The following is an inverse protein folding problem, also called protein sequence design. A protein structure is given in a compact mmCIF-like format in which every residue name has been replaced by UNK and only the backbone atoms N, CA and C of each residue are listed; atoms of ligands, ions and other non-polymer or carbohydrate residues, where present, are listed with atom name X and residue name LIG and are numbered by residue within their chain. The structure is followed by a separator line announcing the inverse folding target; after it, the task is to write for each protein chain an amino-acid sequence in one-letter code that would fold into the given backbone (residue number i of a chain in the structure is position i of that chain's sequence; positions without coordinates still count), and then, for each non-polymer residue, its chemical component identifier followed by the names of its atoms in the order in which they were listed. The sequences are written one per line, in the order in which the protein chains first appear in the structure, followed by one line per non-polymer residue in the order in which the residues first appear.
data_IF_199749412103
#
_entry.id   IF_199749412103
#
_cell.length_a   1.000
_cell.length_b   1.000
_cell.length_c   1.000
_cell.angle_alpha   90.00
_cell.angle_beta   90.00
_cell.angle_gamma   90.00
#
_symmetry.space_group_name_H-M   'P 1'
#
loop_
_entity.id
_entity.type
_entity.pdbx_description
1 polymer ?
#
# COMPACT_ATOMS: atom_id res chain seq x y z
N UNK A 1 17.54 5.95 57.49
CA UNK A 1 17.10 6.43 56.11
C UNK A 1 18.62 5.87 55.25
N UNK A 2 18.55 5.49 54.03
CA UNK A 2 19.86 4.82 53.21
C UNK A 2 19.52 3.45 53.03
N UNK A 3 18.72 2.79 52.85
CA UNK A 3 18.92 1.31 51.93
C UNK A 3 17.89 0.66 51.42
N UNK A 4 17.06 1.76 50.94
CA UNK A 4 15.77 1.17 50.11
C UNK A 4 16.07 1.73 48.33
N UNK A 5 17.05 2.98 48.28
CA UNK A 5 16.96 3.34 47.30
C UNK A 5 18.00 3.11 45.99
N UNK A 6 18.92 1.70 46.45
CA UNK A 6 19.83 0.95 45.93
C UNK A 6 18.99 -0.23 44.95
N UNK A 7 17.92 -0.49 46.07
CA UNK A 7 17.51 -1.77 45.10
C UNK A 7 16.18 -1.97 43.75
N UNK A 8 15.76 -0.22 44.18
CA UNK A 8 14.91 0.26 42.95
C UNK A 8 15.64 0.74 41.79
N UNK A 9 16.67 1.21 42.02
CA UNK A 9 17.94 1.46 40.85
C UNK A 9 18.43 0.23 40.18
N UNK A 10 18.80 -0.71 40.69
CA UNK A 10 18.67 -2.45 40.10
C UNK A 10 17.81 -3.10 39.75
N UNK A 11 16.61 -3.02 40.23
CA UNK A 11 15.55 -3.05 39.30
C UNK A 11 15.18 -2.67 38.02
N UNK A 12 15.69 -1.23 37.95
CA UNK A 12 15.27 -0.55 36.89
C UNK A 12 16.03 -0.40 35.72
N UNK A 13 17.68 -1.51 36.21
CA UNK A 13 18.82 -1.63 35.00
C UNK A 13 18.72 -3.17 34.63
N UNK A 14 17.99 -3.86 35.58
CA UNK A 14 18.02 -5.46 34.93
C UNK A 14 16.33 -6.05 34.22
N UNK A 15 15.57 -4.63 34.30
CA UNK A 15 14.23 -4.48 33.50
C UNK A 15 14.51 -4.24 31.80
N UNK A 16 15.91 -3.46 31.43
CA UNK A 16 15.66 -3.10 30.35
C UNK A 16 16.43 -4.29 29.45
N UNK A 17 16.77 -5.77 30.09
CA UNK A 17 17.29 -6.46 28.95
C UNK A 17 16.79 -8.14 28.40
N UNK A 18 15.47 -8.00 29.00
CA UNK A 18 14.69 -9.39 28.46
C UNK A 18 13.12 -8.46 27.62
N UNK A 19 13.07 -8.04 26.72
CA UNK A 19 12.12 -7.82 25.94
C UNK A 19 12.33 -8.96 24.74
N UNK A 20 11.59 -9.90 24.57
CA UNK A 20 11.81 -10.89 23.40
C UNK A 20 11.32 -10.22 22.36
N UNK A 21 12.55 -9.31 21.94
CA UNK A 21 12.11 -8.68 20.39
C UNK A 21 12.74 -10.01 19.10
N UNK A 22 13.24 -10.50 19.98
CA UNK A 22 14.19 -11.23 18.59
C UNK A 22 13.43 -12.09 17.86
N UNK A 23 12.02 -12.41 17.55
CA UNK A 23 11.33 -13.38 16.98
C UNK A 23 10.00 -12.54 16.35
N UNK A 24 9.53 -11.55 16.39
CA UNK A 24 8.86 -10.84 15.48
C UNK A 24 8.74 -10.81 14.29
N UNK A 25 10.01 -10.10 13.78
CA UNK A 25 9.97 -9.78 12.75
C UNK A 25 9.90 -10.66 11.47
N UNK A 26 11.07 -11.91 11.89
CA UNK A 26 11.16 -13.00 11.69
C UNK A 26 10.12 -14.49 11.07
N UNK A 27 9.12 -14.10 11.96
CA UNK A 27 7.88 -15.17 12.35
C UNK A 27 6.89 -14.65 11.23
N UNK A 28 7.24 -13.35 10.83
CA UNK A 28 6.22 -12.97 10.23
C UNK A 28 7.09 -12.91 8.21
N UNK A 29 8.30 -12.69 8.24
CA UNK A 29 8.64 -12.65 7.27
C UNK A 29 8.35 -14.24 5.78
N UNK A 30 7.59 -15.35 6.89
CA UNK A 30 6.82 -16.07 5.78
C UNK A 30 5.76 -15.37 5.03
N UNK A 31 4.91 -14.34 4.99
CA UNK A 31 3.57 -13.97 4.48
C UNK A 31 3.90 -12.92 3.43
N UNK A 32 5.25 -12.46 2.97
CA UNK A 32 5.15 -11.53 1.83
C UNK A 32 5.90 -12.26 0.79
N UNK A 33 5.90 -13.91 0.35
CA UNK A 33 6.37 -14.46 -0.56
C UNK A 33 7.46 -13.98 -1.24
N UNK A 34 8.58 -13.22 0.01
CA UNK A 34 9.59 -12.85 -0.91
C UNK A 34 10.95 -13.91 -0.59
N UNK A 35 11.75 -13.94 -1.42
CA UNK A 35 13.19 -14.67 -0.78
C UNK A 35 14.51 -13.65 0.22
N UNK A 36 13.47 -11.98 0.25
CA UNK A 36 14.41 -11.05 0.60
C UNK A 36 13.12 -10.74 1.64
N UNK A 37 14.46 -9.68 2.43
CA UNK A 37 14.09 -8.77 3.76
C UNK A 37 14.12 -6.94 3.28
N UNK A 38 13.41 -6.52 3.18
CA UNK A 38 13.18 -5.35 2.84
C UNK A 38 12.81 -4.16 3.98
N UNK A 39 13.96 -3.29 4.07
CA UNK A 39 13.48 -2.58 5.06
C UNK A 39 14.54 -0.77 5.31
N UNK A 40 14.24 -0.39 5.76
CA UNK A 40 14.51 1.18 5.74
C UNK A 40 15.70 1.34 7.01
N UNK A 41 16.86 1.99 6.69
CA UNK A 41 17.90 2.38 7.46
C UNK A 41 16.44 3.69 8.43
N UNK A 42 16.55 3.83 9.14
CA UNK A 42 15.50 4.77 10.59
C UNK A 42 16.75 5.80 10.94
N UNK A 43 17.86 5.20 10.79
CA UNK A 43 19.82 6.36 11.36
C UNK A 43 20.13 5.83 10.32
N UNK A 44 21.59 6.70 10.19
CA UNK A 44 23.24 5.92 9.60
C UNK A 44 23.13 4.87 9.70
N UNK A 45 23.19 3.73 8.51
CA UNK A 45 23.87 2.43 9.09
C UNK A 45 25.06 2.02 8.11
N UNK A 46 25.81 1.57 9.27
CA UNK A 46 27.24 1.35 8.73
C UNK A 46 26.90 -0.59 7.77
N UNK A 47 28.20 -0.06 7.00
CA UNK A 47 27.77 -1.23 5.95
C UNK A 47 29.63 -1.52 6.10
N UNK A 48 30.20 -3.07 6.18
CA UNK A 48 30.94 -3.21 6.37
C UNK A 48 31.39 -4.29 5.02
N UNK A 49 33.05 -4.37 5.01
CA UNK A 49 32.94 -5.27 3.53
C UNK A 49 33.17 -6.85 3.62
N UNK A 50 32.91 -7.12 4.60
CA UNK A 50 33.09 -8.80 5.07
C UNK A 50 31.80 -9.28 6.11
N UNK A 51 31.66 -10.21 6.60
CA UNK A 51 30.76 -11.03 7.32
C UNK A 51 31.79 -11.16 8.73
N UNK A 52 33.50 -11.15 8.33
CA UNK A 52 33.79 -11.26 9.98
C UNK A 52 35.40 -10.15 10.19
N UNK A 53 34.79 -9.12 9.63
CA UNK A 53 35.75 -7.78 9.96
C UNK A 53 34.38 -6.56 10.07
N UNK A 54 35.15 -5.86 10.66
CA UNK A 54 34.28 -4.40 11.08
C UNK A 54 34.89 -3.69 10.43
N UNK A 55 35.77 -3.75 9.42
CA UNK A 55 36.31 -2.90 8.11
C UNK A 55 35.08 -2.82 7.28
N UNK A 56 35.23 -0.70 7.59
CA UNK A 56 33.58 -0.39 6.99
C UNK A 56 34.02 -0.06 5.67
N UNK A 57 32.62 -0.29 5.08
CA UNK A 57 32.89 0.03 3.52
C UNK A 57 32.05 1.58 3.15
N UNK A 58 31.30 1.95 3.91
CA UNK A 58 30.71 2.97 3.88
C UNK A 58 29.40 2.90 4.86
N UNK A 59 29.04 4.21 5.29
CA UNK A 59 28.02 4.54 6.15
C UNK A 59 26.71 4.89 5.20
N UNK A 60 25.55 4.60 5.14
CA UNK A 60 24.48 4.57 4.67
C UNK A 60 23.78 5.70 5.50
N UNK A 61 22.68 6.76 4.41
CA UNK A 61 22.13 7.90 4.84
C UNK A 61 20.75 7.26 6.01
N UNK A 62 20.54 7.99 6.47
CA UNK A 62 19.10 7.88 7.25
C UNK A 62 18.19 7.73 6.13
N UNK A 63 17.35 7.22 5.95
CA UNK A 63 15.92 6.72 5.16
C UNK A 63 16.48 6.02 3.70
N UNK A 64 17.82 5.52 4.05
CA UNK A 64 18.29 4.78 3.09
C UNK A 64 17.65 3.21 2.83
N UNK A 65 16.70 2.90 1.57
CA UNK A 65 16.67 1.53 1.58
C UNK A 65 17.41 0.24 1.32
N UNK A 66 17.44 -0.74 2.03
CA UNK A 66 17.92 -2.30 2.29
C UNK A 66 17.34 -3.39 1.80
N UNK A 67 18.05 -4.08 0.96
CA UNK A 67 17.39 -5.65 1.03
C UNK A 67 18.24 -6.69 1.16
N UNK A 68 17.95 -7.13 2.65
CA UNK A 68 18.82 -8.60 2.97
C UNK A 68 18.82 -9.29 1.86
N UNK A 69 19.71 -10.03 1.29
CA UNK A 69 19.96 -11.11 -0.04
C UNK A 69 20.61 -12.53 0.40
N UNK A 70 21.18 -12.26 1.72
CA UNK A 70 22.47 -12.94 2.23
C UNK A 70 22.46 -12.80 3.74
N UNK A 71 22.46 -14.31 4.47
CA UNK A 71 23.65 -13.80 5.78
C UNK A 71 24.35 -15.00 6.27
N UNK A 72 25.05 -15.13 7.29
CA UNK A 72 26.36 -15.92 7.19
C UNK A 72 26.74 -15.26 8.78
N UNK A 73 26.78 -16.32 10.12
CA UNK A 73 26.36 -16.63 11.20
C UNK A 73 25.76 -14.95 12.21
N UNK A 74 26.39 -13.71 12.42
CA UNK A 74 26.07 -12.81 13.53
C UNK A 74 25.38 -11.65 12.27
N UNK A 75 25.54 -11.81 10.57
CA UNK A 75 25.51 -10.64 9.95
C UNK A 75 24.47 -11.52 9.08
N UNK A 76 23.72 -9.39 8.11
CA UNK A 76 23.47 -9.85 7.18
C UNK A 76 23.50 -9.21 5.65
N UNK A 77 24.02 -9.95 4.58
CA UNK A 77 24.61 -9.22 3.10
C UNK A 77 23.38 -8.54 2.74
N UNK A 78 23.67 -7.52 2.52
CA UNK A 78 22.43 -6.62 2.25
C UNK A 78 22.96 -6.07 0.41
N UNK A 79 21.40 -5.92 0.00
CA UNK A 79 21.71 -5.15 -1.18
C UNK A 79 21.54 -3.25 -1.08
N UNK A 80 22.06 -2.68 -1.36
CA UNK A 80 21.42 -1.00 -1.55
C UNK A 80 21.90 -0.24 -2.73
N UNK A 81 21.32 0.70 -3.20
CA UNK A 81 21.21 1.56 -3.93
C UNK A 81 22.05 2.70 -3.64
N UNK A 82 23.16 3.18 -4.41
CA UNK A 82 24.24 4.47 -3.83
C UNK A 82 23.37 5.85 -4.35
N UNK A 83 23.78 6.74 -3.84
CA UNK A 83 22.84 8.09 -4.61
C UNK A 83 23.75 7.80 -6.04
N UNK A 84 24.47 7.34 -6.82
CA UNK A 84 24.17 7.60 -8.53
C UNK A 84 23.24 6.53 -8.70
N UNK A 85 22.57 5.41 -8.25
CA UNK A 85 21.69 4.65 -8.63
C UNK A 85 22.35 3.23 -8.70
N UNK A 86 23.40 2.56 -8.54
CA UNK A 86 24.07 1.92 -8.55
C UNK A 86 23.96 0.54 -7.43
N UNK A 87 23.62 -0.77 -7.91
CA UNK A 87 23.33 -1.54 -6.93
C UNK A 87 24.93 -1.65 -6.19
N UNK A 88 24.39 -1.83 -4.95
CA UNK A 88 25.69 -2.34 -3.86
C UNK A 88 25.63 -3.19 -3.52
N UNK A 89 26.30 -4.17 -2.70
CA UNK A 89 26.33 -5.18 -1.89
C UNK A 89 27.51 -4.91 -0.77
N UNK A 90 27.23 -5.33 0.41
CA UNK A 90 27.86 -5.13 1.52
C UNK A 90 27.43 -6.01 3.05
N UNK A 91 27.60 -5.52 4.13
CA UNK A 91 27.79 -6.42 5.14
C UNK A 91 27.28 -5.75 6.73
N UNK A 92 26.40 -6.08 7.38
CA UNK A 92 25.34 -5.57 8.75
C UNK A 92 25.19 -6.40 9.42
N UNK A 93 26.25 -6.15 10.87
CA UNK A 93 25.74 -6.97 12.06
C UNK A 93 23.89 -7.44 12.12
N UNK A 94 23.68 -8.31 12.76
CA UNK A 94 22.15 -8.93 12.59
C UNK A 94 21.77 -7.77 13.86
N UNK A 95 22.75 -7.57 14.83
CA UNK A 95 21.89 -6.16 16.25
C UNK A 95 21.86 -4.76 15.41
N UNK A 96 22.93 -4.17 14.66
CA UNK A 96 22.83 -2.74 14.40
C UNK A 96 21.43 -2.61 13.47
N UNK A 97 21.57 -4.39 12.55
CA UNK A 97 19.72 -4.55 11.39
C UNK A 97 18.97 -4.45 12.13
N UNK A 98 18.59 -4.71 13.69
CA UNK A 98 17.12 -5.15 14.23
C UNK A 98 17.18 -3.12 15.18
N UNK A 99 18.11 -2.52 15.09
CA UNK A 99 18.30 -1.40 16.30
C UNK A 99 18.04 -0.35 15.32
N UNK A 100 18.45 -0.46 14.25
CA UNK A 100 18.50 1.03 12.87
C UNK A 100 17.67 0.07 11.26
N UNK A 101 17.37 -0.43 11.50
CA UNK A 101 16.29 -0.61 10.52
C UNK A 101 14.83 -0.92 10.80
N UNK A 102 13.47 -0.38 9.98
CA UNK A 102 11.86 -0.83 10.37
C UNK A 102 11.67 -1.80 8.77
N UNK A 103 11.35 -3.24 8.88
CA UNK A 103 10.87 -4.31 7.99
C UNK A 103 9.88 -3.34 7.36
N UNK A 104 9.76 -3.77 5.77
CA UNK A 104 8.42 -3.28 5.26
C UNK A 104 8.00 -4.61 4.56
N UNK A 105 6.72 -3.88 3.35
CA UNK A 105 6.70 -4.80 2.51
C UNK A 105 7.33 -4.12 0.69
N UNK A 106 8.00 -4.99 0.39
CA UNK A 106 8.94 -4.36 -0.51
C UNK A 106 8.52 -4.84 -1.79
N UNK A 107 6.91 -5.61 -2.00
CA UNK A 107 6.59 -6.20 -2.89
C UNK A 107 6.30 -4.29 -4.05
N UNK A 108 6.41 -4.55 -5.37
CA UNK A 108 6.14 -3.69 -6.32
C UNK A 108 4.97 -3.37 -6.24
N UNK A 109 4.92 -1.55 -5.75
CA UNK A 109 3.03 -0.68 -5.25
C UNK A 109 2.26 -0.88 -7.00
N UNK A 110 1.83 -1.82 -7.04
CA UNK A 110 0.77 -2.06 -8.33
C UNK A 110 0.00 -0.99 -8.16
N UNK A 111 -0.73 -0.42 -9.15
CA UNK A 111 -1.64 0.17 -9.67
C UNK A 111 -3.21 0.07 -9.11
N UNK A 112 -3.45 -0.83 -9.52
CA UNK A 112 -4.51 -1.78 -8.70
C UNK A 112 -4.11 -3.03 -8.14
N UNK A 113 -4.69 -3.73 -6.66
CA UNK A 113 -4.83 -5.17 -6.94
C UNK A 113 -4.96 -5.90 -7.82
N UNK A 114 -4.92 -7.58 -7.70
CA UNK A 114 -5.20 -8.51 -8.14
C UNK A 114 -6.42 -9.22 -7.99
N UNK A 115 -7.58 -8.77 -9.29
CA UNK A 115 -8.90 -9.75 -8.89
C UNK A 115 -9.88 -9.43 -9.58
N UNK A 116 -11.01 -9.43 -9.38
CA UNK A 116 -12.44 -9.52 -10.86
C UNK A 116 -13.00 -7.84 -10.24
N UNK A 117 -12.86 -7.10 -11.62
CA UNK A 117 -13.28 -5.84 -11.70
C UNK A 117 -14.25 -5.85 -12.54
N UNK A 118 -15.37 -4.58 -12.41
CA UNK A 118 -16.65 -4.05 -13.18
C UNK A 118 -15.58 -3.28 -14.46
N UNK A 119 -15.48 -3.64 -15.31
CA UNK A 119 -15.17 -2.47 -16.17
C UNK A 119 -16.38 -1.28 -17.20
N UNK A 120 -15.77 -0.28 -16.91
CA UNK A 120 -17.24 0.71 -17.77
C UNK A 120 -16.02 1.54 -18.49
N UNK A 121 -16.78 1.56 -19.94
CA UNK A 121 -15.64 2.18 -20.52
C UNK A 121 -16.10 3.87 -21.38
N UNK A 122 -14.98 4.71 -21.43
CA UNK A 122 -15.34 6.07 -20.84
C UNK A 122 -14.32 6.82 -22.87
N UNK A 123 -15.00 7.40 -23.35
CA UNK A 123 -14.16 7.78 -24.35
C UNK A 123 -14.51 9.51 -24.23
N UNK A 124 -13.04 10.33 -24.05
CA UNK A 124 -13.08 11.36 -24.11
C UNK A 124 -13.76 12.35 -25.61
N UNK A 125 -14.56 12.85 -25.95
CA UNK A 125 -14.89 13.03 -26.81
C UNK A 125 -14.11 14.76 -26.87
N UNK A 126 -14.28 14.84 -26.16
CA UNK A 126 -13.62 16.81 -26.00
C UNK A 126 -12.71 17.00 -25.27
N UNK A 127 -11.03 17.52 -25.91
CA UNK A 127 -9.94 17.74 -25.68
C UNK A 127 -9.64 18.40 -24.40
N UNK A 128 -10.74 19.20 -24.29
CA UNK A 128 -10.65 20.62 -22.62
C UNK A 128 -11.12 21.15 -21.95
N UNK A 129 -11.95 19.68 -21.46
CA UNK A 129 -12.97 19.56 -20.07
C UNK A 129 -12.69 18.73 -19.47
N UNK A 130 -12.92 17.94 -18.54
CA UNK A 130 -13.42 16.94 -18.03
C UNK A 130 -14.47 17.04 -17.03
N UNK A 131 -15.54 17.79 -17.79
CA UNK A 131 -17.03 18.03 -17.52
C UNK A 131 -17.82 16.39 -16.86
N UNK A 132 -18.08 16.62 -15.86
CA UNK A 132 -19.29 15.92 -14.89
C UNK A 132 -19.77 14.69 -16.02
N UNK A 133 -19.45 13.44 -15.57
CA UNK A 133 -19.13 11.65 -16.44
C UNK A 133 -21.08 11.78 -16.94
N UNK A 134 -21.32 11.87 -18.17
CA UNK A 134 -21.84 11.47 -18.66
C UNK A 134 -21.94 9.60 -19.15
N UNK A 135 -22.57 8.78 -17.58
CA UNK A 135 -22.89 7.72 -17.48
C UNK A 135 -23.14 7.21 -19.04
N UNK A 136 -22.79 6.13 -19.50
CA UNK A 136 -23.34 5.02 -20.32
C UNK A 136 -23.71 3.70 -19.73
N UNK A 137 -24.68 3.72 -18.79
CA UNK A 137 -24.94 2.26 -18.57
C UNK A 137 -25.30 1.38 -19.23
N UNK A 138 -24.61 0.08 -20.06
CA UNK A 138 -24.69 -0.95 -20.34
C UNK A 138 -25.32 -1.82 -18.93
N UNK A 139 -26.18 -2.56 -19.23
CA UNK A 139 -26.56 -3.34 -17.72
C UNK A 139 -26.02 -5.06 -18.06
N UNK A 140 -24.86 -5.15 -18.83
CA UNK A 140 -23.80 -5.99 -18.85
C UNK A 140 -22.60 -5.57 -18.46
N UNK A 141 -22.07 -5.01 -17.25
CA UNK A 141 -20.71 -4.88 -16.83
C UNK A 141 -19.57 -6.26 -16.83
N UNK A 142 -18.84 -5.64 -18.39
CA UNK A 142 -17.81 -5.91 -18.90
C UNK A 142 -16.78 -7.06 -17.60
N UNK A 143 -16.82 -8.09 -17.08
CA UNK A 143 -16.32 -8.39 -15.94
C UNK A 143 -15.38 -9.35 -15.92
N UNK A 144 -13.94 -8.67 -15.66
CA UNK A 144 -12.54 -9.17 -15.68
C UNK A 144 -11.84 -9.42 -14.79
N UNK A 145 -11.19 -10.13 -14.42
CA UNK A 145 -10.22 -10.39 -13.35
C UNK A 145 -8.69 -10.33 -14.06
N UNK A 146 -8.27 -9.87 -13.31
CA UNK A 146 -6.72 -8.51 -13.73
C UNK A 146 -5.67 -10.02 -12.88
N UNK A 147 -4.89 -9.45 -13.52
CA UNK A 147 -3.57 -10.74 -12.29
C UNK A 147 -2.39 -10.24 -13.11
N UNK A 148 -1.69 -9.19 -12.14
CA UNK A 148 -0.12 -8.69 -12.18
C UNK A 148 0.97 -9.66 -12.72
N UNK A 149 1.57 -9.03 -13.21
CA UNK A 149 2.94 -9.84 -14.38
C UNK A 149 3.92 -9.36 -14.01
N UNK A 150 4.16 -7.61 -13.13
CA UNK A 150 5.09 -6.76 -12.82
C UNK A 150 5.23 -5.70 -13.76
N UNK A 151 5.75 -4.47 -13.52
CA UNK A 151 5.94 -3.47 -14.30
C UNK A 151 4.68 -2.44 -14.78
N UNK A 152 4.11 -2.81 -13.23
CA UNK A 152 2.38 -2.23 -14.20
C UNK A 152 1.78 -3.08 -15.48
N UNK A 153 2.39 -3.92 -14.97
CA UNK A 153 1.78 -5.21 -16.66
C UNK A 153 0.50 -6.32 -15.58
N UNK A 154 -0.44 -6.73 -16.67
CA UNK A 154 -1.36 -7.71 -16.37
C UNK A 154 -1.61 -8.30 -17.24
N UNK A 155 -2.30 -9.62 -17.12
CA UNK A 155 -2.98 -10.47 -17.66
C UNK A 155 -4.29 -10.57 -17.46
N UNK A 156 -5.55 -10.58 -18.48
CA UNK A 156 -6.50 -10.59 -18.09
C UNK A 156 -7.23 -11.74 -18.84
N UNK A 157 -8.21 -11.56 -17.81
CA UNK A 157 -9.34 -12.99 -18.14
C UNK A 157 -10.77 -12.33 -17.42
N UNK A 158 -11.67 -13.12 -18.29
CA UNK A 158 -13.20 -13.26 -18.30
C UNK A 158 -13.13 -13.40 -17.05
N UNK A 159 -13.98 -12.82 -16.18
CA UNK A 159 -14.22 -13.57 -14.92
C UNK A 159 -15.03 -15.18 -14.47
N UNK A 160 -15.61 -15.41 -15.39
CA UNK A 160 -16.00 -16.87 -15.63
C UNK A 160 -16.17 -17.52 -16.71
N UNK A 161 -14.86 -17.35 -17.59
CA UNK A 161 -14.51 -17.80 -18.02
C UNK A 161 -13.44 -18.54 -18.30
N UNK A 162 -12.80 -19.60 -18.88
CA UNK A 162 -11.13 -20.02 -19.30
C UNK A 162 -10.64 -19.29 -20.69
N UNK A 163 -11.17 -18.11 -20.86
CA UNK A 163 -10.48 -17.24 -21.55
C UNK A 163 -9.92 -15.81 -21.08
N UNK A 164 -8.55 -15.88 -21.68
CA UNK A 164 -8.07 -14.72 -21.78
C UNK A 164 -7.43 -13.97 -22.82
N UNK A 165 -7.26 -12.48 -22.69
CA UNK A 165 -7.31 -11.62 -23.74
C UNK A 165 -5.92 -11.91 -24.34
N UNK A 166 -6.02 -11.90 -25.64
CA UNK A 166 -4.87 -12.07 -26.14
C UNK A 166 -4.03 -10.82 -26.50
N UNK A 167 -2.59 -10.85 -27.29
CA UNK A 167 -2.14 -9.66 -27.47
C UNK A 167 -2.86 -9.19 -28.89
N UNK A 168 -3.31 -8.15 -29.58
CA UNK A 168 -3.21 -7.71 -30.60
C UNK A 168 -2.03 -7.86 -31.43
N UNK A 169 -2.72 -8.59 -32.69
CA UNK A 169 -1.86 -9.07 -33.84
C UNK A 169 -1.55 -7.99 -34.99
N UNK A 170 -1.72 -6.61 -35.01
CA UNK A 170 -1.47 -5.38 -35.64
C UNK A 170 -2.13 -5.90 -37.34
N UNK A 171 -2.84 -7.02 -37.61
CA UNK A 171 -3.12 -7.68 -38.69
C UNK A 171 -4.18 -5.91 -39.12
N UNK A 172 -4.10 -5.48 -40.90
CA UNK A 172 -4.88 -5.28 -41.25
C UNK A 172 -5.54 -6.53 -42.29
N UNK A 173 -6.61 -5.96 -42.01
CA UNK A 173 -7.40 -6.97 -43.18
C UNK A 173 -8.45 -8.45 -42.98
N UNK A 174 -8.69 -8.55 -41.78
CA UNK A 174 -9.66 -9.94 -41.58
C UNK A 174 -10.85 -9.12 -41.23
N UNK A 175 -11.76 -8.93 -41.80
CA UNK A 175 -13.31 -8.54 -41.11
C UNK A 175 -14.14 -9.24 -39.94
N UNK A 176 -13.26 -10.52 -40.34
CA UNK A 176 -14.21 -11.80 -39.28
C UNK A 176 -12.83 -11.50 -37.93
N UNK A 177 -13.61 -11.01 -37.03
CA UNK A 177 -13.37 -11.21 -35.75
C UNK A 177 -12.01 -11.95 -35.24
N UNK A 178 -11.24 -11.19 -35.41
CA UNK A 178 -10.07 -11.87 -34.76
C UNK A 178 -10.15 -11.90 -33.01
N UNK A 179 -10.30 -13.71 -32.58
CA UNK A 179 -10.81 -13.85 -31.26
C UNK A 179 -9.88 -13.30 -30.78
N UNK A 180 -10.21 -12.25 -29.86
CA UNK A 180 -9.22 -11.32 -28.44
C UNK A 180 -9.18 -12.67 -27.01
N UNK A 181 -10.13 -13.33 -27.46
CA UNK A 181 -9.97 -14.30 -26.16
C UNK A 181 -9.40 -15.94 -26.94
N UNK A 182 -8.39 -16.31 -26.31
CA UNK A 182 -7.76 -17.49 -26.30
C UNK A 182 -7.32 -18.16 -24.56
N UNK A 183 -6.25 -19.32 -24.62
CA UNK A 183 -6.07 -19.77 -23.60
C UNK A 183 -5.16 -18.99 -22.73
N UNK A 184 -4.66 -19.78 -21.88
CA UNK A 184 -3.66 -19.24 -20.84
C UNK A 184 -2.26 -18.95 -21.37
N UNK A 185 -2.11 -19.75 -22.24
CA UNK A 185 -0.84 -19.63 -23.33
C UNK A 185 -0.79 -18.68 -24.12
N UNK A 186 -2.01 -18.32 -24.82
CA UNK A 186 -2.31 -16.76 -25.64
C UNK A 186 -2.18 -15.64 -24.77
N UNK A 187 -2.12 -15.67 -23.67
CA UNK A 187 -3.03 -14.48 -23.16
C UNK A 187 -1.47 -13.29 -23.63
N UNK A 188 -2.46 -12.09 -23.84
CA UNK A 188 -1.51 -10.89 -23.75
C UNK A 188 -1.18 -10.24 -22.62
N UNK A 189 0.11 -9.19 -22.42
CA UNK A 189 0.07 -8.85 -21.41
C UNK A 189 0.19 -6.81 -21.82
N UNK A 190 -0.59 -6.18 -20.35
CA UNK A 190 -1.56 -5.56 -21.13
C UNK A 190 -1.06 -4.20 -20.03
N UNK A 191 -0.38 -3.37 -19.61
CA UNK A 191 0.57 -2.56 -19.53
C UNK A 191 -0.75 -1.32 -18.87
N UNK A 192 -0.77 -0.81 -17.94
CA UNK A 192 -1.85 -0.04 -17.14
C UNK A 192 -1.85 0.93 -17.33
N UNK A 193 -2.31 2.22 -17.15
CA UNK A 193 -1.44 3.16 -16.57
C UNK A 193 -2.82 4.28 -16.36
N UNK A 194 -2.71 5.01 -15.26
CA UNK A 194 -4.03 5.56 -14.45
C UNK A 194 -3.63 6.67 -14.91
N UNK A 195 -4.87 7.84 -15.78
CA UNK A 195 -5.02 8.76 -16.48
C UNK A 195 -6.17 9.82 -15.73
N UNK A 196 -5.99 10.55 -14.92
CA UNK A 196 -7.38 11.36 -14.13
C UNK A 196 -7.61 10.18 -13.18
N UNK A 197 -8.94 10.05 -13.51
CA UNK A 197 -9.98 8.72 -13.20
C UNK A 197 -10.37 7.71 -13.81
N UNK A 198 -9.82 7.88 -14.39
CA UNK A 198 -9.24 6.27 -15.45
C UNK A 198 -8.04 5.53 -15.79
N UNK A 199 -7.96 4.79 -16.25
CA UNK A 199 -7.12 3.83 -16.81
C UNK A 199 -6.91 3.75 -18.17
N UNK A 200 -5.80 3.67 -19.13
CA UNK A 200 -5.57 3.18 -20.48
C UNK A 200 -5.15 2.17 -19.97
N UNK A 201 -5.62 0.92 -21.08
CA UNK A 201 -5.18 -0.45 -21.09
C UNK A 201 -4.08 -0.72 -22.39
N UNK A 202 -2.80 -0.60 -22.21
CA UNK A 202 -2.12 -0.88 -23.37
C UNK A 202 -1.48 -2.15 -23.72
N UNK A 203 -1.53 -2.64 -24.89
CA UNK A 203 -0.80 -4.08 -25.17
C UNK A 203 0.73 -4.19 -25.29
N UNK A 204 1.32 -4.64 -24.49
CA UNK A 204 2.65 -4.55 -24.53
C UNK A 204 3.38 -4.58 -26.04
N UNK A 205 3.09 -5.63 -26.77
CA UNK A 205 3.66 -5.72 -27.72
C UNK A 205 3.14 -4.44 -28.86
N UNK A 206 2.08 -4.46 -29.39
CA UNK A 206 1.74 -3.53 -30.58
C UNK A 206 1.65 -2.05 -30.12
N UNK A 207 1.51 -2.15 -28.82
CA UNK A 207 1.23 -0.41 -28.43
C UNK A 207 -0.18 0.10 -28.09
N UNK A 208 -0.71 -1.00 -29.31
CA UNK A 208 -2.30 -0.27 -29.04
C UNK A 208 -3.55 -0.31 -27.64
N UNK A 209 -4.17 0.07 -27.99
CA UNK A 209 -5.38 0.41 -26.20
C UNK A 209 -6.70 0.18 -26.51
N UNK A 210 -6.57 -0.86 -25.16
CA UNK A 210 -7.94 -1.90 -25.60
C UNK A 210 -9.50 -0.59 -25.35
N UNK A 211 -10.19 -0.67 -26.42
CA UNK A 211 -11.64 0.41 -26.08
C UNK A 211 -12.34 -0.73 -26.60
N UNK A 212 -14.05 0.30 -26.35
CA UNK A 212 -15.50 -0.44 -27.27
C UNK A 212 -15.13 0.37 -28.68
N UNK A 213 -16.18 -0.07 -29.26
CA UNK A 213 -16.28 0.60 -30.42
C UNK A 213 -17.55 0.70 -30.77
N UNK A 214 -18.16 1.10 -31.71
CA UNK A 214 -19.74 1.94 -31.92
C UNK A 214 -20.90 0.84 -31.53
N UNK A 215 -20.29 -0.41 -31.63
CA UNK A 215 -21.25 -1.36 -31.55
C UNK A 215 -21.25 -2.18 -30.20
N UNK A 216 -20.17 -1.27 -28.89
CA UNK A 216 -19.91 -2.40 -28.05
C UNK A 216 -18.93 -3.73 -27.69
N UNK A 217 -18.52 -3.68 -28.70
CA UNK A 217 -17.46 -4.76 -28.63
C UNK A 217 -15.94 -4.19 -28.84
N UNK A 218 -15.70 -4.84 -27.84
CA UNK A 218 -14.05 -4.65 -27.43
C UNK A 218 -13.23 -4.70 -28.97
N UNK A 219 -12.06 -3.99 -29.14
CA UNK A 219 -11.10 -3.60 -29.87
C UNK A 219 -9.90 -3.04 -29.82
N UNK A 220 -8.74 -3.24 -30.40
CA UNK A 220 -7.50 -2.30 -30.04
C UNK A 220 -7.42 -1.19 -31.20
N UNK A 221 -7.04 -0.26 -30.48
CA UNK A 221 -6.73 1.39 -31.17
C UNK A 221 -5.94 2.19 -30.75
N UNK A 222 -5.28 2.89 -31.79
CA UNK A 222 -4.21 3.67 -31.64
C UNK A 222 -5.14 4.82 -30.84
N UNK A 223 -5.57 5.01 -30.21
CA UNK A 223 -6.76 6.05 -29.79
C UNK A 223 -6.52 6.72 -27.66
N UNK A 224 -5.65 7.31 -27.63
CA UNK A 224 -4.91 7.24 -26.36
C UNK A 224 -6.41 8.06 -25.49
N UNK A 225 -7.62 7.95 -25.64
CA UNK A 225 -8.73 8.25 -25.15
C UNK A 225 -9.29 7.59 -25.06
N UNK A 226 -9.63 6.01 -25.79
CA UNK A 226 -9.94 5.13 -25.04
C UNK A 226 -9.59 4.70 -23.47
N UNK A 227 -10.48 5.26 -22.59
CA UNK A 227 -10.39 5.02 -21.14
C UNK A 227 -11.65 4.37 -20.62
N UNK A 228 -11.01 3.54 -19.03
CA UNK A 228 -12.29 2.39 -18.37
C UNK A 228 -11.81 2.98 -16.81
N UNK A 229 -12.94 3.06 -16.46
CA UNK A 229 -12.99 2.69 -15.20
C UNK A 229 -13.15 1.57 -14.70
N UNK A 230 -12.36 1.06 -13.07
CA UNK A 230 -12.18 -0.44 -12.77
C UNK A 230 -12.87 -0.15 -11.71
N UNK A 231 -13.83 -0.59 -11.14
CA UNK A 231 -14.30 -1.17 -9.82
C UNK A 231 -14.63 -2.49 -9.53
N UNK A 232 -14.32 -2.58 -8.57
CA UNK A 232 -13.52 -4.32 -7.96
C UNK A 232 -15.12 -4.83 -7.18
N UNK A 233 -15.22 -5.64 -7.09
CA UNK A 233 -15.96 -6.38 -6.58
C UNK A 233 -16.05 -6.39 -5.22
N UNK A 234 -14.94 -7.23 -4.63
CA UNK A 234 -14.58 -7.71 -3.24
C UNK A 234 -13.22 -6.50 -2.83
N UNK A 235 -13.12 -6.70 -1.71
CA UNK A 235 -12.04 -5.87 -1.25
C UNK A 235 -10.61 -6.68 -1.14
N UNK A 236 -9.72 -6.18 -1.36
CA UNK A 236 -8.39 -6.27 -1.59
C UNK A 236 -7.48 -6.74 -0.38
N UNK A 237 -8.24 -7.86 0.52
CA UNK A 237 -7.31 -8.48 1.50
C UNK A 237 -7.05 -10.14 1.61
N UNK A 238 -7.64 -10.70 0.50
CA UNK A 238 -7.36 -11.94 0.39
C UNK A 238 -5.42 -11.83 0.74
N UNK A 239 -5.08 -13.46 0.18
CA UNK A 239 -3.88 -14.07 0.10
C UNK A 239 -3.07 -13.45 -0.98
N UNK A 240 -2.22 -12.45 -0.94
CA UNK A 240 -1.32 -12.05 -2.30
C UNK A 240 -1.81 -10.87 -2.44
N UNK A 241 -3.02 -9.99 -1.83
CA UNK A 241 -2.86 -8.68 -2.48
C UNK A 241 -3.45 -8.31 -0.42
N UNK A 242 -3.40 -8.80 0.24
CA UNK A 242 -3.51 -8.02 1.16
C UNK A 242 -2.05 -7.36 0.93
N UNK A 243 -1.72 -6.02 1.54
CA UNK A 243 0.03 -5.38 1.46
C UNK A 243 -0.53 -3.91 2.69
N UNK A 244 0.45 -3.73 3.11
CA UNK A 244 0.28 -2.66 4.17
C UNK A 244 1.29 -1.59 3.46
N UNK A 245 0.48 -0.44 3.40
CA UNK A 245 1.63 0.60 2.99
C UNK A 245 1.90 1.13 4.15
N UNK A 246 3.51 1.49 4.63
CA UNK A 246 4.08 2.29 5.78
C UNK A 246 4.45 3.40 5.16
N UNK A 247 4.31 4.20 6.18
CA UNK A 247 5.20 5.75 6.29
C UNK A 247 6.43 5.84 5.74
N UNK A 248 6.98 4.14 5.91
CA UNK A 248 8.57 4.47 6.42
C UNK A 248 9.24 3.43 5.26
N UNK A 249 8.57 3.51 4.27
CA UNK A 249 9.03 3.22 2.64
C UNK A 249 10.22 4.23 1.89
N UNK A 250 11.39 3.54 1.79
CA UNK A 250 12.47 4.60 0.83
C UNK A 250 11.82 5.37 -0.42
N UNK A 251 10.54 4.76 -0.89
CA UNK A 251 10.38 5.60 -1.90
C UNK A 251 9.54 7.07 -1.51
N UNK A 252 9.29 6.84 -0.22
CA UNK A 252 8.68 8.36 0.33
C UNK A 252 9.19 8.90 1.53
N UNK A 253 9.68 7.79 2.28
CA UNK A 253 9.72 8.44 3.80
C UNK A 253 10.44 9.96 4.01
N UNK A 254 11.68 9.78 3.33
CA UNK A 254 12.63 10.99 3.20
C UNK A 254 11.58 12.17 2.63
N UNK A 255 10.40 11.80 1.76
CA UNK A 255 9.82 12.98 1.67
C UNK A 255 8.93 13.61 2.45
N UNK A 256 9.07 15.21 2.27
CA UNK A 256 8.91 16.06 2.92
C UNK A 256 6.58 15.95 3.42
N UNK A 257 6.34 16.76 4.22
CA UNK A 257 4.75 16.25 4.29
C UNK A 257 4.13 17.79 4.84
N UNK A 258 3.94 18.69 4.34
CA UNK A 258 3.56 20.04 4.71
C UNK A 258 4.17 20.86 3.36
N UNK A 259 3.77 21.88 3.62
CA UNK A 259 4.03 23.50 2.57
C UNK A 259 5.91 23.82 2.44
N UNK A 260 6.22 23.87 1.80
CA UNK A 260 7.67 24.43 1.42
C UNK A 260 8.25 25.43 2.13
N UNK A 261 7.41 25.68 3.14
CA UNK A 261 7.73 26.92 3.98
C UNK A 261 7.78 26.61 5.48
N UNK A 262 7.95 25.46 5.58
CA UNK A 262 8.51 25.06 6.69
C UNK A 262 9.94 24.14 6.59
N UNK A 263 11.06 25.08 7.58
CA UNK A 263 12.33 24.69 7.08
C UNK A 263 12.90 23.65 7.74
N UNK A 264 11.76 22.56 8.46
CA UNK A 264 12.52 21.50 9.54
C UNK A 264 12.19 19.90 8.38
N UNK A 265 12.92 19.39 7.67
CA UNK A 265 12.64 18.40 7.01
C UNK A 265 12.57 17.24 7.78
N UNK A 266 13.36 17.13 8.63
CA UNK A 266 13.67 15.70 9.98
C UNK A 266 12.50 15.54 10.59
N UNK A 267 11.65 16.56 11.13
CA UNK A 267 10.46 16.13 11.70
C UNK A 267 9.42 16.17 11.04
N UNK A 268 9.07 16.70 9.72
CA UNK A 268 7.58 16.99 9.03
C UNK A 268 8.18 15.84 7.59
N UNK A 269 8.57 14.73 7.49
CA UNK A 269 8.06 13.91 6.14
C UNK A 269 7.45 12.59 6.74
N UNK A 270 7.31 11.88 5.58
CA UNK A 270 5.94 11.34 5.99
C UNK A 270 6.34 9.99 6.77
N UNK A 271 7.86 9.50 7.31
CA UNK A 271 8.63 8.28 8.34
C UNK A 271 8.37 8.72 9.58
N UNK A 272 8.34 10.04 10.11
CA UNK A 272 7.72 10.84 11.10
C UNK A 272 5.99 10.95 11.44
N UNK A 273 5.63 11.58 10.35
CA UNK A 273 3.98 12.77 10.40
C UNK A 273 3.54 11.89 9.57
N UNK A 274 3.60 10.71 8.47
CA UNK A 274 2.84 10.66 7.26
C UNK A 274 1.46 9.04 7.47
N UNK A 275 1.29 9.09 8.75
CA UNK A 275 0.65 7.71 9.56
C UNK A 275 -0.86 8.09 9.43
N UNK A 276 -1.65 9.67 9.29
CA UNK A 276 -2.78 9.45 8.97
C UNK A 276 -3.24 9.52 6.83
N UNK A 277 -1.84 9.87 6.63
CA UNK A 277 -1.61 9.50 4.69
C UNK A 277 -1.85 8.04 4.57
N UNK A 278 -0.89 7.14 5.41
CA UNK A 278 -0.85 6.05 4.98
C UNK A 278 -1.82 5.16 5.43
N UNK A 279 -3.00 5.47 6.36
CA UNK A 279 -4.20 4.82 7.11
C UNK A 279 -5.27 4.73 6.12
N UNK A 280 -5.04 6.42 5.39
CA UNK A 280 -6.01 6.47 4.12
C UNK A 280 -5.59 5.70 2.89
N UNK A 281 -4.33 5.43 2.84
CA UNK A 281 -4.05 4.27 1.55
C UNK A 281 -4.35 3.43 1.85
N UNK A 282 -4.00 3.08 2.83
CA UNK A 282 -4.08 1.36 3.51
C UNK A 282 -5.75 1.09 3.25
N UNK A 283 -6.52 2.02 3.69
CA UNK A 283 -8.35 2.16 3.91
C UNK A 283 -8.97 1.90 2.65
N UNK A 284 -8.25 2.81 1.32
CA UNK A 284 -9.09 2.65 0.28
C UNK A 284 -8.39 1.24 -0.58
N UNK A 285 -6.90 0.92 -0.31
CA UNK A 285 -6.41 0.09 -1.17
C UNK A 285 -7.30 -1.25 -0.69
N UNK A 286 -7.38 -1.49 0.77
CA UNK A 286 -8.30 -2.87 1.32
C UNK A 286 -9.25 -2.83 0.90
N UNK A 287 -10.08 -1.91 0.32
CA UNK A 287 -11.91 -1.41 0.35
C UNK A 287 -11.73 -1.68 -1.15
N UNK A 288 -10.90 -0.80 -2.07
CA UNK A 288 -10.96 -0.62 -3.52
C UNK A 288 -10.39 -1.61 -4.54
N UNK A 289 -9.04 -2.25 -3.70
CA UNK A 289 -7.63 -2.53 -4.46
C UNK A 289 -7.21 -1.13 -5.66
N UNK A 290 -7.40 0.03 -5.71
CA UNK A 290 -6.87 1.03 -6.00
C UNK A 290 -5.84 1.31 -5.02
N UNK A 291 -4.35 1.71 -5.84
CA UNK A 291 -3.61 2.38 -4.75
C UNK A 291 -3.39 3.99 -5.40
N UNK A 292 -3.90 4.56 -4.36
CA UNK A 292 -3.79 5.76 -4.28
C UNK A 292 -2.45 6.63 -4.13
N UNK A 293 -2.21 7.45 -4.48
CA UNK A 293 -0.51 8.00 -4.60
C UNK A 293 -0.90 8.80 -3.45
N UNK A 294 0.45 8.44 -2.31
CA UNK A 294 0.36 9.20 -1.21
C UNK A 294 1.26 10.84 -1.20
N UNK A 295 1.77 11.02 -2.12
CA UNK A 295 2.21 12.35 -2.56
C UNK A 295 0.81 13.27 -3.05
N UNK A 296 0.01 12.62 -3.60
CA UNK A 296 -1.18 13.43 -4.14
C UNK A 296 -2.18 13.77 -3.09
N UNK A 297 -2.41 12.51 -2.51
CA UNK A 297 -2.78 12.94 -0.85
C UNK A 297 -2.39 13.40 0.19
N UNK A 298 -1.13 13.91 0.61
CA UNK A 298 -0.33 14.65 1.21
C UNK A 298 -0.57 16.33 0.51
N UNK A 299 -0.48 16.10 -0.38
CA UNK A 299 -0.54 17.75 -0.88
C UNK A 299 -1.38 18.30 -1.00
N UNK A 300 -2.43 17.34 -0.90
CA UNK A 300 -4.30 17.75 -0.92
C UNK A 300 -4.30 18.17 0.60
N UNK A 301 -3.95 17.61 1.68
CA UNK A 301 -3.76 17.35 3.22
C UNK A 301 -3.23 18.80 3.25
N UNK A 302 -1.82 19.15 2.69
CA UNK A 302 -1.13 20.29 3.19
C UNK A 302 -1.91 21.46 2.50
N UNK A 303 -2.64 21.27 0.99
CA UNK A 303 -3.53 23.00 0.53
C UNK A 303 -4.41 23.40 1.11
N UNK A 304 -5.03 22.11 2.08
CA UNK A 304 -6.21 22.69 2.40
C UNK A 304 -6.49 22.22 4.18
N UNK A 305 -5.24 22.82 4.62
CA UNK A 305 -5.03 22.39 6.13
C UNK A 305 -5.04 21.57 7.03
N UNK A 306 -5.51 20.12 6.47
CA UNK A 306 -5.51 19.39 7.27
C UNK A 306 -3.70 19.04 7.88
N UNK A 307 -3.11 19.25 7.18
CA UNK A 307 -1.65 18.58 7.81
C UNK A 307 -1.60 20.05 9.27
N UNK A 308 -1.32 19.29 10.00
CA UNK A 308 -0.93 19.79 11.37
C UNK A 308 0.21 19.42 11.62
N UNK A 309 1.31 20.93 11.23
CA UNK A 309 2.92 20.52 11.60
C UNK A 309 3.28 19.70 13.25
N UNK A 310 4.35 18.83 12.82
CA UNK A 310 4.70 18.07 14.43
C UNK A 310 3.84 16.91 14.79
N UNK A 311 2.69 17.32 14.41
CA UNK A 311 1.28 16.61 15.00
C UNK A 311 1.21 15.07 14.05
N UNK A 312 1.14 15.76 12.62
CA UNK A 312 0.57 14.77 11.22
C UNK A 312 -0.46 15.25 10.45
N UNK A 313 -1.64 14.67 10.73
CA UNK A 313 -2.76 14.79 10.11
C UNK A 313 -3.85 14.69 10.80
N UNK A 314 -5.05 16.27 10.54
CA UNK A 314 -5.90 16.00 11.03
C UNK A 314 -7.54 15.54 10.48
N UNK A 315 -8.09 14.57 11.49
CA UNK A 315 -8.86 13.56 11.27
C UNK A 315 -9.90 14.42 10.60
N UNK A 316 -10.26 15.68 10.10
CA UNK A 316 -11.29 16.06 9.55
C UNK A 316 -10.81 15.59 7.28
N UNK A 317 -9.27 15.43 7.02
CA UNK A 317 -8.59 14.63 6.08
C UNK A 317 -10.03 13.33 5.72
N UNK A 318 -10.18 12.54 6.46
CA UNK A 318 -10.75 11.23 6.24
C UNK A 318 -11.96 11.64 5.05
N UNK A 319 -12.56 12.99 5.85
CA UNK A 319 -13.96 12.97 5.09
C UNK A 319 -13.51 13.38 3.39
N UNK A 320 -12.83 14.63 3.66
CA UNK A 320 -12.58 15.40 2.79
C UNK A 320 -11.83 14.65 1.87
N UNK A 321 -10.90 13.71 2.02
CA UNK A 321 -10.74 12.50 1.04
C UNK A 321 -11.49 12.04 0.10
N UNK A 322 -12.26 11.53 0.90
CA UNK A 322 -13.17 10.80 0.06
C UNK A 322 -13.98 11.88 -1.21
N UNK A 323 -14.57 13.05 -0.26
CA UNK A 323 -15.32 13.92 -1.35
C UNK A 323 -14.50 14.29 -2.47
N UNK A 324 -13.18 14.34 -2.22
CA UNK A 324 -12.16 14.34 -3.38
C UNK A 324 -12.10 13.30 -4.31
N UNK A 325 -11.71 12.45 -3.63
CA UNK A 325 -10.74 11.18 -4.82
C UNK A 325 -11.51 10.10 -4.48
N UNK A 326 -12.72 10.07 -4.32
CA UNK A 326 -14.00 9.02 -3.95
C UNK A 326 -14.36 8.47 -5.34
N UNK A 327 -14.27 9.23 -6.75
CA UNK A 327 -15.05 8.78 -7.53
C UNK A 327 -13.64 7.87 -8.59
N UNK A 328 -12.55 8.76 -7.87
CA UNK A 328 -11.00 8.20 -8.45
C UNK A 328 -10.84 6.70 -7.93
N UNK A 329 -10.91 6.54 -6.97
CA UNK A 329 -10.49 5.46 -6.12
C UNK A 329 -11.46 4.43 -5.83
N UNK A 330 -12.99 5.09 -5.83
CA UNK A 330 -13.86 3.87 -5.67
C UNK A 330 -14.39 3.92 -4.27
N UNK A 331 -14.28 5.06 -4.05
CA UNK A 331 -14.80 5.11 -2.18
C UNK A 331 -15.77 6.13 -1.73
N UNK A 332 -16.14 5.58 -0.68
CA UNK A 332 -17.18 7.41 0.01
C UNK A 332 -16.88 7.07 1.94
N UNK A 333 -17.04 8.20 2.13
CA UNK A 333 -16.68 8.52 3.44
C UNK A 333 -18.77 7.68 4.19
N UNK A 334 -18.39 7.25 5.02
CA UNK A 334 -19.59 6.69 6.03
C UNK A 334 -19.52 7.09 7.01
N UNK A 335 -19.34 7.96 7.79
CA UNK A 335 -19.21 8.49 9.09
C UNK A 335 -18.49 8.13 10.05
N UNK A 336 -18.28 8.34 11.10
CA UNK A 336 -17.58 8.30 12.12
C UNK A 336 -18.47 7.72 13.65
N UNK A 337 -17.28 6.62 14.57
CA UNK A 337 -18.16 6.51 15.74
C UNK A 337 -17.31 5.76 17.04
N UNK A 338 -17.84 5.53 18.20
CA UNK A 338 -17.01 5.05 18.89
C UNK A 338 -16.81 4.17 19.27
N UNK A 339 -17.98 2.97 18.76
CA UNK A 339 -18.91 1.46 19.01
C UNK A 339 -17.88 0.60 18.75
N UNK A 340 -17.42 -0.47 18.78
CA UNK A 340 -17.29 -1.26 18.19
C UNK A 340 -17.98 -2.42 17.69
N UNK A 341 -19.36 -2.00 18.01
CA UNK A 341 -20.77 -3.28 17.76
C UNK A 341 -20.90 -2.41 16.28
N UNK A 342 -20.47 -0.87 16.47
CA UNK A 342 -21.44 -0.65 15.24
C UNK A 342 -19.87 -1.27 14.09
N UNK A 343 -18.21 -0.67 14.73
CA UNK A 343 -17.14 -1.46 13.93
C UNK A 343 -17.48 -2.55 13.43
N UNK A 344 -18.24 -3.42 14.14
CA UNK A 344 -18.19 -5.48 13.96
C UNK A 344 -19.21 -4.89 12.88
N UNK A 345 -20.78 -4.37 12.58
CA UNK A 345 -21.37 -4.38 11.59
C UNK A 345 -21.17 -3.84 10.33
N UNK A 346 -19.79 -2.48 10.20
CA UNK A 346 -19.33 -2.00 9.38
C UNK A 346 -18.45 -3.01 8.66
N UNK A 347 -17.62 -3.82 9.51
CA UNK A 347 -16.91 -4.63 8.77
C UNK A 347 -17.18 -5.86 8.06
N UNK A 348 -18.36 -6.42 8.70
CA UNK A 348 -19.19 -7.32 8.23
C UNK A 348 -19.76 -6.94 6.95
N UNK A 349 -20.29 -5.51 6.82
CA UNK A 349 -20.97 -5.17 5.33
C UNK A 349 -19.93 -4.64 4.57
N UNK A 350 -19.16 -5.17 4.89
CA UNK A 350 -17.63 -4.76 3.57
C UNK A 350 -16.62 -3.23 3.88
N UNK A 351 -17.40 -2.28 5.25
CA UNK A 351 -16.56 -1.45 4.62
C UNK A 351 -14.91 -1.75 6.08
N UNK A 352 -14.10 -0.67 5.64
CA UNK A 352 -13.06 -0.45 6.18
C UNK A 352 -13.34 1.09 7.31
N UNK A 353 -12.06 0.76 8.55
CA UNK A 353 -12.36 1.96 9.49
C UNK A 353 -10.94 2.48 9.72
N UNK A 354 -10.55 3.44 9.27
CA UNK A 354 -9.14 4.61 9.79
C UNK A 354 -9.69 4.61 11.38
N UNK A 355 -8.46 4.53 12.06
CA UNK A 355 -8.55 4.49 13.73
C UNK A 355 -7.55 5.07 14.30
N UNK A 356 -8.03 5.71 15.22
CA UNK A 356 -6.98 6.50 16.40
C UNK A 356 -6.64 5.91 17.51
N UNK A 357 -5.53 5.36 17.45
CA UNK A 357 -4.99 5.20 18.11
C UNK A 357 -3.88 6.25 18.88
N UNK A 358 -3.21 6.07 20.42
CA UNK A 358 -2.49 7.07 21.09
C UNK A 358 -1.38 7.89 20.28
N UNK A 359 -1.64 8.85 19.86
CA UNK A 359 -0.71 9.43 18.55
C UNK A 359 -0.68 8.99 17.69
N UNK A 360 -1.33 8.07 17.18
CA UNK A 360 -1.43 7.53 15.67
C UNK A 360 -2.40 6.92 15.04
N UNK A 361 -2.46 7.04 13.65
CA UNK A 361 -3.55 6.23 12.83
C UNK A 361 -3.19 4.76 12.27
N UNK A 362 -4.32 4.23 12.48
CA UNK A 362 -4.10 2.88 11.71
C UNK A 362 -5.01 2.50 10.95
N UNK A 363 -5.50 1.38 10.70
CA UNK A 363 -6.68 0.87 9.41
C UNK A 363 -7.46 -0.60 9.96
N UNK A 364 -8.17 -0.69 10.27
CA UNK A 364 -9.00 -2.11 10.54
C UNK A 364 -10.20 -2.19 9.33
N UNK A 365 -9.29 -3.43 8.67
CA UNK A 365 -9.96 -3.62 6.95
C UNK A 365 -10.60 -4.76 7.35
N UNK A 366 -10.84 -5.61 8.08
CA UNK A 366 -11.67 -6.71 8.25
C UNK A 366 -12.26 -7.80 9.68
N UNK A 367 -12.56 -8.04 9.91
CA UNK A 367 -13.04 -8.97 10.83
C UNK A 367 -13.70 -10.20 10.80
N UNK A 368 -13.07 -11.23 11.43
CA UNK A 368 -13.14 -12.81 11.38
C UNK A 368 -13.72 -13.15 12.84
N UNK A 369 -15.56 -13.17 12.24
CA UNK A 369 -16.54 -13.85 13.17
C UNK A 369 -15.93 -14.47 14.00
N UNK A 370 -14.70 -15.89 12.85
CA UNK A 370 -14.44 -17.17 14.18
C UNK A 370 -13.87 -16.91 15.26
N UNK A 371 -13.05 -15.90 14.94
CA UNK A 371 -11.80 -16.14 15.54
C UNK A 371 -11.93 -14.59 16.91
N UNK A 372 -13.14 -13.83 16.42
CA UNK A 372 -13.48 -12.56 17.24
C UNK A 372 -12.21 -11.15 17.13
N UNK A 373 -11.49 -11.34 15.97
CA UNK A 373 -10.68 -10.78 15.64
C UNK A 373 -10.50 -9.43 14.54
N UNK A 374 -9.40 -8.32 14.59
CA UNK A 374 -9.93 -7.42 13.73
C UNK A 374 -8.57 -7.50 13.05
N UNK A 375 -8.60 -7.38 11.73
CA UNK A 375 -7.08 -7.08 11.03
C UNK A 375 -6.87 -5.98 11.13
N UNK A 376 -6.06 -5.50 11.45
CA UNK A 376 -5.39 -4.29 12.02
C UNK A 376 -3.87 -4.46 10.84
N UNK A 377 -3.95 -3.02 9.82
CA UNK A 377 -2.84 -2.44 9.43
C UNK A 377 -2.56 -1.44 10.07
N UNK A 378 -1.05 -1.28 10.57
CA UNK A 378 -0.42 -0.22 11.05
C UNK A 378 1.14 0.15 9.83
N UNK A 379 0.52 1.39 9.47
CA UNK A 379 1.65 2.19 8.63
C UNK A 379 3.14 2.51 9.42
N UNK A 380 2.95 2.43 10.93
CA UNK A 380 4.37 2.72 11.32
C UNK A 380 4.25 1.77 12.70
N UNK A 381 4.77 0.74 12.86
CA UNK A 381 4.29 -0.11 13.85
C UNK A 381 5.60 0.04 14.65
N UNK A 382 5.14 -0.43 16.04
CA UNK A 382 6.36 -0.23 17.35
C UNK A 382 6.45 -1.32 17.74
N UNK A 383 7.73 -1.62 18.45
CA UNK A 383 7.73 -2.88 19.24
C UNK A 383 6.91 -2.88 20.17
N UNK A 384 6.51 -2.10 21.31
CA UNK A 384 4.89 -1.56 22.06
C UNK A 384 3.60 -1.88 21.80
N UNK A 385 3.38 -2.06 20.70
CA UNK A 385 2.11 -2.09 20.35
C UNK A 385 2.26 -3.68 19.59
N UNK A 386 3.45 -4.56 19.38
CA UNK A 386 2.81 -5.67 18.90
C UNK A 386 2.89 -5.69 17.81
N UNK A 387 2.40 -4.62 16.93
CA UNK A 387 2.09 -5.06 15.42
C UNK A 387 3.52 -4.94 14.49
N UNK A 388 3.48 -5.33 12.96
CA UNK A 388 4.13 -5.81 12.08
C UNK A 388 3.42 -4.81 10.71
N UNK A 389 4.47 -4.92 9.58
CA UNK A 389 4.33 -4.09 8.58
C UNK A 389 3.36 -5.37 7.59
N UNK A 390 3.31 -5.85 8.48
CA UNK A 390 2.17 -6.90 7.42
C UNK A 390 0.60 -7.41 7.61
N UNK A 391 0.13 -6.24 8.45
CA UNK A 391 -0.86 -6.50 9.17
C UNK A 391 -1.28 -7.31 10.45
N UNK A 392 -2.08 -7.55 11.48
CA UNK A 392 -2.01 -8.19 12.39
C UNK A 392 -3.82 -8.61 12.79
N UNK A 393 -3.64 -9.58 13.27
CA UNK A 393 -5.24 -9.84 14.17
C UNK A 393 -5.38 -9.67 15.07
N UNK A 394 -6.11 -8.58 15.62
CA UNK A 394 -5.99 -8.07 17.03
C UNK A 394 -7.47 -8.46 17.50
N UNK A 395 -7.36 -8.69 18.91
CA UNK A 395 -8.59 -8.93 19.48
C UNK A 395 -9.37 -7.71 19.97
N UNK A 396 -10.64 -7.65 20.94
CA UNK A 396 -11.00 -6.19 20.97
C UNK A 396 -10.75 -5.60 22.16
N UNK A 397 -10.24 -6.38 23.11
CA UNK A 397 -9.21 -6.34 24.29
C UNK A 397 -7.89 -5.44 24.09
N UNK A 398 -7.84 -6.05 23.34
CA UNK A 398 -6.33 -5.40 22.49
C UNK A 398 -6.36 -4.16 21.81
N UNK A 399 -8.16 -3.45 21.56
CA UNK A 399 -7.85 -2.33 20.92
C UNK A 399 -9.02 -1.64 22.05
N UNK A 400 -9.09 -1.90 23.07
CA UNK A 400 -9.49 -1.35 24.18
C UNK A 400 -8.38 -0.99 25.23
N UNK A 401 -7.90 -1.76 25.57
CA UNK A 401 -6.57 -1.42 26.66
C UNK A 401 -5.20 -1.23 25.56
N UNK A 402 -4.18 -0.51 26.32
CA UNK A 402 -2.53 -0.62 26.11
C UNK A 402 -2.46 0.47 25.01
N UNK A 403 -1.63 0.11 24.66
CA UNK A 403 -0.97 0.66 23.25
C UNK A 403 -1.77 0.69 21.93
N UNK A 404 -2.64 0.09 22.11
CA UNK A 404 -3.54 -0.07 20.62
C UNK A 404 -5.09 0.56 21.21
N UNK A 405 -5.14 1.14 22.22
CA UNK A 405 -6.41 1.56 22.49
C UNK A 405 -7.04 2.14 21.55
N UNK A 406 -8.40 2.23 20.92
CA UNK A 406 -8.56 2.99 19.94
C UNK A 406 -9.75 3.83 20.55
N UNK A 407 -10.15 5.30 20.32
CA UNK A 407 -10.81 6.22 20.42
C UNK A 407 -11.90 6.61 19.41
N UNK A 408 -11.64 6.50 18.32
CA UNK A 408 -12.26 6.75 17.31
C UNK A 408 -12.02 5.57 15.85
N UNK A 409 -13.34 6.14 15.55
CA UNK A 409 -13.64 5.03 13.81
C UNK A 409 -13.79 5.90 12.92
N UNK A 410 -13.47 5.51 11.76
CA UNK A 410 -13.55 6.89 10.90
C UNK A 410 -14.07 5.85 9.60
N UNK A 411 -15.03 5.43 9.26
CA UNK A 411 -15.46 4.69 7.83
C UNK A 411 -15.82 4.58 6.86
N UNK A 412 -15.00 4.16 5.92
CA UNK A 412 -15.12 4.05 4.09
C UNK A 412 -15.68 3.01 3.59
N UNK A 413 -16.81 2.90 2.88
CA UNK A 413 -17.58 1.88 2.00
C UNK A 413 -17.33 2.12 0.38
N UNK A 414 -17.49 1.13 0.03
CA UNK A 414 -17.01 0.76 -1.66
C UNK A 414 -18.03 1.50 -2.43
N UNK A 415 -17.86 2.02 -3.05
CA UNK A 415 -18.81 2.82 -4.32
C UNK A 415 -19.47 1.82 -5.52
#
# INVERSE_FOLDING_TARGET
MKKHSILFLLLIICGCFLIPSKSFAFQHGYESHSDFIYALARNELPVYISDYSEDLKTMLPKYSGVKVVGSSGSWYEIQYTSKKGTSNYGWITKEEFQSNCLIYDGREKRPFANGTYHLSFYQNKNSSAFSTDSYHAYTDTLTYTFKYVGNNCYTIKKANEDKYLKSDTLQESNPYINELWGTEKEAGTFRITRKGNYYIICDVNTKRILSENNSNLLEFTNNQNALWRLTRNKKAIEKGNLQVFVQFDPLWGKHHYGNETTQDTETNNFCTSGCGIFATVNAIYSLSGHFPDPYELAKYASDKRYRIEDCGTDSGLFKAAAEKFGYKYGFSYDGCGESFKELKQKLKAGDTAIVYLPGHYGTIVDYNAKKDKYLLMDPHYLPKRGTSSFGDWVSQKDLEEGALTTQMFFYYKAD
#
